data_IF_122188955097
#
_entry.id   IF_122188955097
#
_cell.length_a   1.000
_cell.length_b   1.000
_cell.length_c   1.000
_cell.angle_alpha   90.00
_cell.angle_beta   90.00
_cell.angle_gamma   90.00
#
_symmetry.space_group_name_H-M   'P 1'
#
loop_
_entity.id
_entity.type
_entity.pdbx_description
1 polymer ?
#
# COMPACT_ATOMS: atom_id res chain seq x y z
N UNK A 1 -1.30 -9.15 -11.23
CA UNK A 1 -2.79 -9.71 -10.12
C UNK A 1 -3.46 -9.13 -10.98
N UNK A 2 -4.74 -10.28 -11.25
CA UNK A 2 -5.39 -10.19 -12.38
C UNK A 2 -6.79 -8.90 -12.33
N UNK A 3 -7.09 -8.71 -10.81
CA UNK A 3 -7.78 -7.21 -10.54
C UNK A 3 -7.16 -6.33 -10.49
N UNK A 4 -5.44 -6.03 -10.44
CA UNK A 4 -5.23 -5.10 -11.28
C UNK A 4 -5.30 -4.74 -12.48
N UNK A 5 -4.72 -5.61 -12.81
CA UNK A 5 -4.91 -5.22 -14.71
C UNK A 5 -6.42 -5.17 -15.31
N UNK A 6 -7.32 -6.03 -15.21
CA UNK A 6 -8.73 -5.85 -15.26
C UNK A 6 -9.65 -3.98 -15.03
N UNK A 7 -8.79 -3.77 -13.71
CA UNK A 7 -8.86 -2.63 -13.42
C UNK A 7 -8.34 -0.83 -14.29
N UNK A 8 -7.17 -1.60 -14.00
CA UNK A 8 -6.24 -0.70 -15.40
C UNK A 8 -6.92 -0.83 -16.99
N UNK A 9 -7.57 -1.75 -17.15
CA UNK A 9 -8.34 -2.05 -18.72
C UNK A 9 -9.51 -1.33 -18.37
N UNK A 10 -10.41 -0.93 -17.45
CA UNK A 10 -11.67 -0.08 -17.50
C UNK A 10 -11.35 1.53 -17.56
N UNK A 11 -10.17 1.72 -16.99
CA UNK A 11 -9.22 3.12 -16.56
C UNK A 11 -8.95 3.41 -18.22
N UNK A 12 -8.74 2.59 -19.04
CA UNK A 12 -8.59 3.07 -20.29
C UNK A 12 -8.64 4.08 -20.91
N UNK A 13 -10.49 4.32 -21.10
CA UNK A 13 -11.51 4.94 -21.44
C UNK A 13 -12.43 5.21 -20.35
N UNK A 14 -12.90 6.73 -20.54
CA UNK A 14 -14.00 7.12 -19.45
C UNK A 14 -15.05 6.73 -19.57
N UNK A 15 -15.68 5.98 -18.79
CA UNK A 15 -17.00 5.26 -19.18
C UNK A 15 -17.99 5.27 -17.65
N UNK A 16 -18.85 4.56 -17.23
CA UNK A 16 -19.90 4.84 -16.35
C UNK A 16 -19.08 4.06 -14.88
N UNK A 17 -18.02 3.39 -14.99
CA UNK A 17 -17.73 2.54 -13.89
C UNK A 17 -16.28 3.07 -13.62
N UNK A 18 -15.35 4.29 -14.04
CA UNK A 18 -14.21 5.10 -14.09
C UNK A 18 -14.11 5.45 -12.94
N UNK A 19 -14.67 6.11 -11.76
CA UNK A 19 -14.65 6.68 -10.73
C UNK A 19 -14.94 5.29 -9.71
N UNK A 20 -15.64 4.75 -9.54
CA UNK A 20 -15.74 3.54 -9.01
C UNK A 20 -14.23 2.47 -8.97
N UNK A 21 -13.56 2.36 -10.26
CA UNK A 21 -12.85 1.55 -10.91
C UNK A 21 -11.49 2.41 -10.07
N UNK A 22 -11.43 3.92 -9.92
CA UNK A 22 -9.91 4.36 -9.67
C UNK A 22 -10.05 3.72 -8.13
N UNK A 23 -11.08 3.87 -7.33
CA UNK A 23 -11.40 3.78 -6.30
C UNK A 23 -10.37 2.52 -5.86
N UNK A 24 -10.93 1.39 -6.53
CA UNK A 24 -10.05 -0.09 -5.84
C UNK A 24 -8.94 -0.28 -6.93
N UNK A 25 -8.66 0.69 -7.56
CA UNK A 25 -6.85 0.62 -8.81
C UNK A 25 -6.21 0.88 -7.44
N UNK A 26 -6.42 2.09 -6.86
CA UNK A 26 -5.40 2.51 -5.27
C UNK A 26 -5.12 1.96 -4.70
N UNK A 27 -6.84 1.19 -3.79
CA UNK A 27 -7.31 0.21 -2.84
C UNK A 27 -6.12 -0.84 -3.20
N UNK A 28 -6.19 -1.35 -4.00
CA UNK A 28 -5.35 -2.32 -4.52
C UNK A 28 -4.07 -2.08 -4.96
N UNK A 29 -3.72 -0.98 -5.32
CA UNK A 29 -1.94 -0.64 -5.82
C UNK A 29 -1.45 -0.66 -4.43
N UNK A 30 -2.00 0.06 -3.34
CA UNK A 30 -1.90 0.38 -2.56
C UNK A 30 -1.00 -0.95 -1.06
N UNK A 31 -2.28 -1.76 -1.22
CA UNK A 31 -2.06 -2.88 -0.51
C UNK A 31 -1.25 -3.92 -1.13
N UNK A 32 -0.86 -3.59 -2.37
CA UNK A 32 -0.03 -4.59 -3.31
C UNK A 32 1.22 -3.99 -2.78
N UNK A 33 1.43 -2.83 -3.19
CA UNK A 33 2.86 -1.92 -2.76
C UNK A 33 3.42 -2.46 -1.14
N UNK A 34 2.24 -1.96 -0.02
CA UNK A 34 2.92 -2.72 0.74
C UNK A 34 2.85 -3.80 1.52
N UNK A 35 2.75 -5.00 0.95
CA UNK A 35 2.72 -6.57 0.90
C UNK A 35 4.15 -6.92 0.55
N UNK A 36 4.37 -6.58 -0.82
CA UNK A 36 5.37 -6.45 -0.97
C UNK A 36 6.99 -5.61 -0.34
N UNK A 37 6.83 -4.96 0.68
CA UNK A 37 7.35 -3.69 1.49
C UNK A 37 7.91 -5.37 2.67
N UNK A 38 6.65 -5.49 2.99
CA UNK A 38 6.53 -6.36 4.42
C UNK A 38 7.03 -7.35 3.68
N UNK A 39 6.95 -8.53 3.04
CA UNK A 39 7.43 -9.64 2.83
C UNK A 39 9.17 -9.43 2.38
N UNK A 40 9.51 -8.31 1.56
CA UNK A 40 10.73 -7.97 1.60
C UNK A 40 11.69 -7.58 2.27
N UNK A 41 11.00 -6.72 3.82
CA UNK A 41 11.65 -6.81 4.54
C UNK A 41 11.99 -7.70 5.89
N UNK A 42 10.44 -8.15 5.57
CA UNK A 42 10.58 -10.12 6.63
C UNK A 42 12.26 -10.64 5.94
N UNK A 43 12.34 -10.22 4.70
CA UNK A 43 13.60 -11.45 4.14
C UNK A 43 15.34 -10.57 4.61
N UNK A 44 14.71 -9.29 4.48
CA UNK A 44 16.10 -8.32 5.15
C UNK A 44 16.63 -8.66 5.84
N UNK A 45 15.13 -8.93 7.01
CA UNK A 45 15.62 -8.85 8.76
C UNK A 45 16.48 -10.41 8.16
N UNK A 46 15.64 -11.91 7.55
CA UNK A 46 16.67 -12.95 7.85
C UNK A 46 17.82 -13.04 7.57
N UNK A 47 17.89 -11.83 6.19
CA UNK A 47 19.61 -11.90 6.05
C UNK A 47 20.38 -11.58 6.65
N UNK A 48 19.97 -10.69 7.59
CA UNK A 48 20.59 -10.06 9.06
C UNK A 48 21.00 -11.10 10.09
N UNK A 49 19.49 -12.03 10.39
CA UNK A 49 20.04 -13.07 11.25
C UNK A 49 20.75 -14.27 10.68
N UNK A 50 20.55 -14.76 9.35
CA UNK A 50 21.30 -15.87 8.82
C UNK A 50 22.25 -15.50 8.06
N UNK A 51 23.69 -15.23 8.90
CA UNK A 51 24.74 -14.25 8.10
C UNK A 51 25.86 -15.19 7.48
N UNK A 52 25.28 -16.47 7.52
CA UNK A 52 25.89 -17.74 6.52
C UNK A 52 25.17 -18.24 5.33
N UNK A 53 24.18 -17.82 4.92
CA UNK A 53 23.00 -17.66 3.97
C UNK A 53 22.39 -16.11 3.60
N UNK A 54 23.43 -15.71 3.43
CA UNK A 54 22.84 -14.08 3.39
C UNK A 54 22.26 -13.84 2.62
N UNK A 55 23.05 -13.98 1.68
CA UNK A 55 22.57 -14.30 -0.41
C UNK A 55 21.52 -14.27 -1.02
N UNK A 56 21.13 -15.39 -0.60
CA UNK A 56 19.65 -15.89 -1.17
C UNK A 56 18.83 -14.83 -1.01
N UNK A 57 18.75 -15.22 0.81
CA UNK A 57 17.61 -13.69 1.69
C UNK A 57 17.36 -12.34 0.87
N UNK A 58 18.66 -11.85 1.04
CA UNK A 58 19.04 -10.81 0.00
C UNK A 58 18.64 -9.99 -1.28
N UNK A 59 18.51 -11.41 -2.39
CA UNK A 59 17.75 -11.29 -3.33
C UNK A 59 16.82 -11.30 -3.50
N UNK A 60 15.83 -12.06 -2.33
CA UNK A 60 14.78 -12.02 -2.19
C UNK A 60 13.88 -10.99 -1.87
N UNK A 61 14.94 -10.30 -1.02
CA UNK A 61 14.31 -9.16 -0.26
C UNK A 61 14.33 -7.52 -1.82
N UNK A 62 15.50 -7.77 -2.37
CA UNK A 62 15.75 -7.03 -3.85
C UNK A 62 14.12 -7.28 -4.56
N UNK A 63 14.02 -8.34 -5.28
CA UNK A 63 13.40 -8.53 -6.01
C UNK A 63 12.09 -8.34 -5.30
N UNK A 64 11.56 -8.59 -4.28
CA UNK A 64 10.50 -8.09 -3.64
C UNK A 64 10.23 -6.59 -3.50
N UNK A 65 11.58 -6.19 -3.45
CA UNK A 65 11.61 -4.10 -3.38
C UNK A 65 11.27 -3.86 -4.77
N UNK A 66 11.60 -4.32 -5.94
CA UNK A 66 11.08 -4.22 -7.52
C UNK A 66 9.90 -4.06 -7.34
N UNK A 67 9.48 -4.99 -7.47
CA UNK A 67 8.02 -5.32 -7.51
C UNK A 67 7.08 -4.43 -6.48
N UNK A 68 7.21 -4.22 -5.21
CA UNK A 68 7.01 -2.97 -4.59
C UNK A 68 7.01 -1.22 -5.28
N UNK A 69 8.02 -1.33 -5.62
CA UNK A 69 8.30 -0.07 -6.39
C UNK A 69 7.35 0.31 -7.89
N UNK A 70 7.36 -0.99 -8.71
CA UNK A 70 6.79 -0.96 -9.71
C UNK A 70 5.16 -0.44 -9.38
N UNK A 71 4.93 -1.31 -7.92
CA UNK A 71 2.97 -0.62 -7.65
C UNK A 71 3.04 0.13 -6.92
N UNK A 72 3.84 0.51 -6.09
CA UNK A 72 4.11 2.01 -5.47
C UNK A 72 4.20 3.85 -6.58
N UNK A 73 4.85 2.72 -7.63
CA UNK A 73 4.73 4.17 -8.89
C UNK A 73 3.76 3.97 -9.35
N UNK A 74 2.90 3.29 -9.51
CA UNK A 74 1.23 3.25 -10.48
C UNK A 74 0.49 3.60 -9.47
N UNK A 75 1.05 3.30 -8.00
CA UNK A 75 -0.27 3.80 -7.19
C UNK A 75 0.03 5.37 -6.87
N UNK A 76 0.53 6.14 -6.51
CA UNK A 76 1.12 7.75 -6.87
C UNK A 76 0.11 7.69 -8.17
N UNK A 77 0.51 7.78 -9.48
CA UNK A 77 -0.08 7.80 -10.67
C UNK A 77 -1.64 7.94 -10.48
N UNK A 78 -1.71 7.09 -10.46
CA UNK A 78 -3.27 7.24 -10.08
C UNK A 78 -3.82 7.92 -9.04
N UNK A 79 -2.98 8.42 -7.83
CA UNK A 79 -3.72 8.96 -7.17
C UNK A 79 -3.96 10.53 -7.18
N UNK A 80 -2.64 10.80 -8.04
CA UNK A 80 -3.08 12.12 -8.60
C UNK A 80 -3.49 12.16 -9.65
N UNK A 81 -3.81 11.33 -10.33
CA UNK A 81 -4.98 11.59 -11.30
C UNK A 81 -6.77 11.30 -10.71
N UNK A 82 -6.50 10.43 -9.72
CA UNK A 82 -8.12 10.52 -9.29
C UNK A 82 -8.33 11.95 -8.33
N UNK A 83 -7.23 12.27 -7.76
CA UNK A 83 -7.67 13.92 -6.54
C UNK A 83 -8.16 14.90 -7.69
N UNK A 84 -7.07 15.23 -8.54
CA UNK A 84 -7.68 16.32 -9.88
C UNK A 84 -8.72 15.74 -10.68
N UNK A 85 -9.13 14.62 -10.78
CA UNK A 85 -10.75 14.59 -11.72
C UNK A 85 -11.57 14.24 -10.43
N UNK A 86 -11.61 13.19 -9.57
CA UNK A 86 -12.75 12.59 -8.91
C UNK A 86 -13.20 13.53 -7.23
N UNK A 87 -13.86 14.55 -7.26
CA UNK A 87 -14.15 15.75 -6.20
C UNK A 87 -15.35 15.27 -5.53
N UNK A 88 -15.90 14.65 -5.70
CA UNK A 88 -17.43 13.51 -5.01
C UNK A 88 -17.10 13.94 -3.46
N UNK A 89 -18.02 14.36 -2.53
CA UNK A 89 -17.64 14.60 -1.32
C UNK A 89 -17.81 13.18 -0.43
N UNK A 90 -18.25 12.43 -1.45
CA UNK A 90 -18.71 11.06 -0.99
C UNK A 90 -18.17 9.75 -2.17
N UNK A 91 -17.80 8.81 -2.10
CA UNK A 91 -16.97 7.80 -2.86
C UNK A 91 -17.72 6.37 -2.76
N UNK A 92 -17.87 5.99 -3.83
CA UNK A 92 -19.15 4.81 -3.70
C UNK A 92 -17.97 3.49 -3.66
N UNK A 93 -17.82 2.58 -2.90
CA UNK A 93 -17.24 1.36 -3.22
C UNK A 93 -18.25 0.05 -3.82
N UNK A 94 -18.00 -0.19 -4.79
CA UNK A 94 -19.05 -1.06 -5.66
C UNK A 94 -18.33 -2.47 -5.89
N UNK A 95 -17.60 -2.70 -4.98
CA UNK A 95 -16.83 -4.63 -5.17
C UNK A 95 -17.01 -4.35 -3.91
N UNK A 96 -17.56 -6.13 -3.49
CA UNK A 96 -17.68 -6.71 -2.26
C UNK A 96 -16.21 -6.68 -1.28
N UNK A 97 -16.40 -6.79 -0.39
CA UNK A 97 -15.30 -7.06 0.77
C UNK A 97 -14.65 -8.38 0.42
N UNK A 98 -13.50 -7.92 0.10
CA UNK A 98 -12.02 -8.80 0.26
C UNK A 98 -12.32 -10.33 1.27
N UNK A 99 -12.79 -11.43 0.44
CA UNK A 99 -13.14 -12.43 1.36
C UNK A 99 -11.91 -13.60 1.47
N UNK A 100 -10.61 -12.88 2.22
CA UNK A 100 -9.69 -13.24 2.61
C UNK A 100 -8.96 -13.62 3.70
N UNK A 101 -8.88 -14.36 4.57
CA UNK A 101 -8.04 -14.33 6.09
C UNK A 101 -7.06 -12.93 6.20
N UNK A 102 -7.86 -12.97 7.04
CA UNK A 102 -6.84 -11.32 7.91
C UNK A 102 -5.18 -12.31 8.97
N UNK A 103 -5.45 -13.52 9.04
CA UNK A 103 -4.39 -14.32 10.02
C UNK A 103 -3.41 -13.69 9.46
N UNK A 104 -2.07 -13.53 10.24
CA UNK A 104 -0.72 -13.46 10.35
C UNK A 104 -0.30 -14.99 9.27
N UNK A 105 0.40 -14.34 8.27
CA UNK A 105 0.92 -15.42 7.21
C UNK A 105 2.15 -15.72 7.60
N UNK A 106 2.35 -17.04 7.77
CA UNK A 106 3.48 -17.76 8.05
C UNK A 106 5.17 -17.24 7.70
N UNK A 107 4.98 -17.33 6.86
CA UNK A 107 5.83 -16.82 5.35
C UNK A 107 6.79 -15.75 6.18
N UNK A 108 6.25 -14.81 6.38
CA UNK A 108 6.61 -13.58 7.04
C UNK A 108 7.63 -13.67 7.93
N UNK A 109 7.24 -14.61 9.22
CA UNK A 109 8.20 -15.36 10.16
C UNK A 109 9.17 -15.91 10.04
N UNK A 110 8.51 -16.90 9.05
CA UNK A 110 10.03 -17.77 8.64
C UNK A 110 11.17 -17.27 7.66
N UNK A 111 10.72 -16.54 7.04
CA UNK A 111 11.59 -15.15 6.49
C UNK A 111 12.31 -14.44 7.07
N UNK A 112 12.01 -13.91 8.10
CA UNK A 112 12.19 -12.77 9.32
C UNK A 112 13.19 -13.68 9.93
N UNK A 113 13.06 -14.82 10.36
CA UNK A 113 14.28 -15.82 11.31
C UNK A 113 15.19 -16.34 10.37
N UNK A 114 14.91 -15.89 9.17
CA UNK A 114 16.59 -16.24 8.23
C UNK A 114 16.35 -17.85 7.37
N UNK A 115 15.11 -18.74 7.50
CA UNK A 115 15.11 -19.91 6.90
C UNK A 115 14.99 -19.83 5.65
N UNK A 116 15.68 -20.90 4.73
CA UNK A 116 15.65 -20.97 3.83
C UNK A 116 13.96 -21.59 2.97
N UNK A 117 13.19 -21.14 2.01
CA UNK A 117 12.01 -21.32 2.31
C UNK A 117 12.38 -22.05 0.42
N UNK A 118 11.32 -23.44 0.15
CA UNK A 118 11.72 -23.87 -1.15
C UNK A 118 11.04 -22.65 -1.98
N UNK A 119 10.91 -22.82 -3.12
CA UNK A 119 10.99 -21.53 -4.20
C UNK A 119 8.80 -21.40 -3.98
N UNK A 120 7.80 -22.82 -3.91
CA UNK A 120 6.73 -23.07 -4.23
C UNK A 120 6.34 -22.22 -2.63
N UNK A 121 6.92 -22.77 -2.09
CA UNK A 121 6.58 -21.51 0.00
C UNK A 121 6.62 -20.26 -0.57
N UNK A 122 7.91 -19.70 -1.00
CA UNK A 122 8.11 -18.28 -1.43
C UNK A 122 7.41 -17.65 -2.15
N UNK A 123 6.41 -18.17 -3.14
CA UNK A 123 5.46 -17.76 -4.01
C UNK A 123 4.34 -17.97 -3.10
N UNK A 124 3.76 -19.14 -2.39
CA UNK A 124 2.39 -19.24 -1.54
C UNK A 124 2.31 -17.89 -0.41
N UNK A 125 2.92 -18.19 0.21
CA UNK A 125 3.95 -16.53 1.17
C UNK A 125 3.40 -15.47 0.24
N UNK A 126 4.41 -15.37 -0.93
CA UNK A 126 4.04 -13.71 -1.69
C UNK A 126 2.47 -13.72 -1.67
N UNK A 127 1.57 -14.77 -2.18
CA UNK A 127 0.23 -14.86 -2.38
C UNK A 127 -0.43 -14.52 -1.34
N UNK A 128 -0.27 -15.06 -0.15
CA UNK A 128 -1.10 -14.78 1.12
C UNK A 128 -0.84 -13.41 1.66
N UNK A 129 0.41 -12.77 1.70
CA UNK A 129 0.66 -11.71 2.32
C UNK A 129 -0.14 -10.86 1.34
N UNK A 130 0.11 -10.65 0.31
CA UNK A 130 -0.75 -9.99 -1.13
C UNK A 130 -2.07 -9.67 -0.86
N UNK A 131 -2.29 -11.00 -0.55
CA UNK A 131 -4.19 -11.27 0.18
C UNK A 131 -4.43 -10.15 0.89
N UNK A 132 -3.81 -10.46 1.91
CA UNK A 132 -3.77 -10.00 3.44
C UNK A 132 -3.72 -8.59 3.46
N UNK A 133 -2.64 -7.98 2.79
CA UNK A 133 -2.15 -6.61 2.46
C UNK A 133 -3.49 -5.61 1.68
N UNK A 134 -3.95 -6.51 1.01
CA UNK A 134 -5.12 -5.67 -0.11
C UNK A 134 -6.40 -5.66 1.19
N UNK A 135 -7.14 -6.61 1.70
CA UNK A 135 -7.73 -6.75 2.84
C UNK A 135 -7.52 -5.21 3.73
N UNK A 136 -6.17 -5.54 4.59
CA UNK A 136 -5.80 -4.36 5.21
C UNK A 136 -5.81 -2.45 4.47
N UNK A 137 -5.14 -2.97 2.96
CA UNK A 137 -5.65 -1.30 2.53
C UNK A 137 -7.48 -1.10 2.54
N UNK A 138 -7.82 -2.34 2.58
CA UNK A 138 -9.80 -2.06 2.16
C UNK A 138 -10.27 -1.51 3.57
N UNK A 139 -9.33 -2.07 4.43
CA UNK A 139 -10.07 -1.52 6.31
C UNK A 139 -9.57 -0.16 6.31
N UNK A 140 -8.73 0.26 5.87
CA UNK A 140 -8.15 1.57 6.03
C UNK A 140 -8.57 2.54 5.04
N UNK A 141 -9.21 2.10 3.38
CA UNK A 141 -9.87 3.08 2.74
C UNK A 141 -11.35 3.65 2.92
N UNK A 142 -11.69 2.27 3.88
CA UNK A 142 -13.37 2.93 4.48
C UNK A 142 -13.18 3.40 6.11
N UNK A 143 -11.94 3.88 6.47
CA UNK A 143 -11.62 4.43 7.47
C UNK A 143 -11.96 3.37 9.08
N UNK A 144 -11.87 2.31 8.63
CA UNK A 144 -12.70 1.20 9.54
C UNK A 144 -10.45 1.21 10.46
N UNK A 145 -9.51 1.20 9.72
CA UNK A 145 -8.29 1.40 10.04
C UNK A 145 -7.93 -0.09 10.02
N UNK A 146 -7.39 -0.48 11.21
CA UNK A 146 -7.23 -2.29 10.91
C UNK A 146 -8.06 -3.23 11.34
N UNK A 147 -9.27 -3.19 11.75
CA UNK A 147 -10.58 -3.59 12.09
C UNK A 147 -11.04 -4.13 10.84
N UNK A 148 -11.01 -5.44 10.81
CA UNK A 148 -11.75 -6.18 10.05
C UNK A 148 -12.91 -6.52 10.40
N UNK A 149 -13.98 -6.59 11.23
CA UNK A 149 -14.92 -7.01 11.67
C UNK A 149 -16.01 -5.57 11.38
N UNK A 150 -15.29 -4.91 11.67
CA UNK A 150 -15.70 -3.16 11.68
C UNK A 150 -15.99 -3.64 9.68
N UNK A 151 -15.05 -3.45 9.24
CA UNK A 151 -14.73 -3.27 7.85
C UNK A 151 -16.23 -4.67 7.10
N UNK A 152 -15.69 -5.70 7.51
CA UNK A 152 -17.01 -6.70 7.31
C UNK A 152 -18.44 -6.11 6.92
N UNK A 153 -18.75 -5.53 8.25
CA UNK A 153 -19.67 -5.48 8.78
C UNK A 153 -20.27 -4.33 8.05
N UNK A 154 -19.21 -3.04 7.26
CA UNK A 154 -20.13 -2.06 6.89
C UNK A 154 -20.13 -2.40 5.03
N UNK A 155 -19.55 -3.87 4.36
CA UNK A 155 -20.08 -3.95 3.40
C UNK A 155 -21.31 -5.26 2.81
N UNK A 156 -21.76 -5.31 4.43
CA UNK A 156 -22.60 -6.32 4.50
C UNK A 156 -24.21 -5.53 3.59
N UNK A 157 -23.73 -4.14 3.64
CA UNK A 157 -25.50 -3.64 2.82
C UNK A 157 -25.37 -3.16 1.49
N UNK A 158 -24.14 -3.80 0.86
CA UNK A 158 -23.97 -3.94 -0.45
C UNK A 158 -23.28 -2.54 -0.91
N UNK A 159 -23.66 -1.54 -1.29
CA UNK A 159 -22.29 -0.16 -1.36
C UNK A 159 -22.49 0.41 -0.08
N UNK A 160 -20.65 0.75 0.00
CA UNK A 160 -20.19 1.16 0.91
C UNK A 160 -20.38 3.04 0.44
N UNK A 161 -20.34 3.90 1.37
CA UNK A 161 -20.24 5.27 0.71
C UNK A 161 -19.08 5.82 1.89
N UNK A 162 -18.04 6.38 1.43
CA UNK A 162 -17.09 6.69 2.78
C UNK A 162 -16.87 8.00 2.25
N UNK A 163 -16.95 9.18 2.96
CA UNK A 163 -16.35 10.73 2.97
C UNK A 163 -14.65 10.70 2.28
N UNK A 164 -15.38 11.17 1.38
CA UNK A 164 -13.55 11.36 0.17
C UNK A 164 -12.56 11.55 1.07
N UNK A 165 -12.50 12.84 2.48
CA UNK A 165 -11.67 12.86 3.17
C UNK A 165 -11.29 11.97 4.23
N UNK A 166 -11.93 10.67 4.73
CA UNK A 166 -11.07 9.61 5.01
C UNK A 166 -10.71 8.64 3.60
N UNK A 167 -10.87 8.91 2.28
CA UNK A 167 -9.81 8.14 1.86
C UNK A 167 -8.90 8.59 1.37
N UNK A 168 -8.85 10.13 1.21
CA UNK A 168 -7.43 10.90 1.40
C UNK A 168 -6.45 10.72 2.04
N UNK A 169 -7.01 10.96 3.72
CA UNK A 169 -6.16 10.70 4.57
C UNK A 169 -6.00 9.49 4.50
N UNK A 170 -6.24 8.33 4.30
CA UNK A 170 -5.93 6.42 4.22
C UNK A 170 -4.89 6.68 2.70
N UNK A 171 -5.12 7.48 1.44
CA UNK A 171 -4.27 7.39 0.87
C UNK A 171 -3.02 8.40 1.19
N UNK A 172 -2.65 9.31 1.69
CA UNK A 172 -2.03 9.94 2.32
C UNK A 172 -0.79 9.20 3.54
N UNK A 173 -1.34 8.40 4.09
CA UNK A 173 -0.78 7.60 4.35
C UNK A 173 -0.44 6.58 3.87
N UNK A 174 -0.86 5.83 2.87
CA UNK A 174 -0.26 4.65 2.01
C UNK A 174 0.68 5.51 1.26
N UNK A 175 1.01 6.70 1.01
CA UNK A 175 2.05 7.02 -0.03
C UNK A 175 3.34 7.37 1.25
N UNK A 176 3.13 7.57 2.32
CA UNK A 176 4.01 7.94 3.32
C UNK A 176 4.40 6.33 3.47
N UNK A 177 3.97 5.44 3.85
CA UNK A 177 4.38 4.32 4.05
C UNK A 177 5.36 3.40 2.64
N UNK A 178 4.73 4.31 1.55
CA UNK A 178 5.63 3.76 0.25
C UNK A 178 6.66 4.19 0.00
N UNK A 179 6.76 5.68 0.38
CA UNK A 179 7.97 6.53 0.49
C UNK A 179 9.08 5.91 1.09
N UNK A 180 8.95 5.26 2.19
CA UNK A 180 10.19 4.69 3.13
C UNK A 180 10.66 3.52 2.08
N UNK A 181 9.86 2.68 1.24
CA UNK A 181 10.36 1.84 -0.04
C UNK A 181 11.98 2.79 -0.01
N UNK A 182 11.72 3.82 -0.37
CA UNK A 182 13.39 5.08 -1.15
C UNK A 182 14.20 5.41 0.40
N UNK A 183 13.85 5.01 1.12
CA UNK A 183 15.23 5.20 2.39
C UNK A 183 16.29 4.45 2.07
N UNK A 184 17.56 5.05 2.20
CA UNK A 184 19.04 5.37 2.32
C UNK A 184 19.16 3.63 2.47
N UNK A 185 18.32 2.83 3.55
CA UNK A 185 18.77 1.71 3.67
C UNK A 185 17.85 0.33 2.83
N UNK A 186 17.39 0.85 1.39
CA UNK A 186 16.42 0.07 1.12
C UNK A 186 16.52 0.14 -0.53
N UNK A 187 15.74 1.09 -1.58
CA UNK A 187 16.07 1.43 -2.23
C UNK A 187 17.12 2.81 -2.98
N UNK A 188 17.52 3.54 -1.86
CA UNK A 188 18.21 4.53 -1.84
C UNK A 188 18.08 5.64 -2.63
N UNK A 189 16.67 6.30 -3.18
CA UNK A 189 15.81 7.21 -3.98
C UNK A 189 15.61 8.41 -3.46
N UNK A 190 16.64 9.10 -2.62
CA UNK A 190 16.08 10.46 -2.02
C UNK A 190 15.07 11.05 -3.20
N UNK A 191 15.45 11.55 -4.72
CA UNK A 191 13.99 12.43 -5.41
C UNK A 191 12.74 11.17 -5.50
N UNK A 192 12.89 10.08 -5.41
CA UNK A 192 11.60 9.63 -5.49
C UNK A 192 10.54 9.20 -4.06
N UNK A 193 11.69 9.31 -2.45
CA UNK A 193 11.54 9.69 -1.85
C UNK A 193 10.50 11.05 -1.24
N UNK A 194 10.83 11.97 -2.16
CA UNK A 194 10.48 13.38 -1.73
C UNK A 194 9.25 13.61 -2.39
N UNK A 195 9.10 12.68 -3.90
CA UNK A 195 7.89 12.91 -4.69
C UNK A 195 7.11 12.37 -3.95
N UNK A 196 6.83 10.76 -3.71
CA UNK A 196 5.93 10.41 -2.70
C UNK A 196 5.41 11.30 -1.22
N UNK A 197 6.29 11.61 -0.57
CA UNK A 197 5.91 12.86 0.48
C UNK A 197 5.65 14.08 0.77
N UNK A 198 5.89 14.31 -1.11
CA UNK A 198 5.25 15.87 -1.14
C UNK A 198 4.02 15.77 -1.80
N UNK A 199 3.07 14.46 -2.50
CA UNK A 199 1.80 13.91 -2.69
C UNK A 199 1.38 14.02 -1.76
N UNK A 200 1.76 12.75 -0.69
CA UNK A 200 1.45 12.69 0.75
C UNK A 200 1.06 13.98 1.53
N UNK A 201 1.70 15.09 1.36
CA UNK A 201 1.71 16.16 1.92
C UNK A 201 0.42 17.13 1.53
N UNK A 202 0.49 16.91 0.02
CA UNK A 202 -0.66 17.74 -0.42
C UNK A 202 -2.05 17.10 -0.05
N UNK A 203 -1.70 16.30 -0.18
CA UNK A 203 -3.31 15.43 -0.08
C UNK A 203 -3.82 16.05 1.61
N UNK A 204 -2.83 15.65 2.43
CA UNK A 204 -3.29 16.25 4.01
C UNK A 204 -3.63 17.32 4.37
N UNK A 205 -3.13 18.27 3.66
CA UNK A 205 -3.29 19.85 3.79
C UNK A 205 -4.73 19.99 2.90
N UNK A 206 -5.17 19.26 1.81
CA UNK A 206 -6.57 19.34 1.36
C UNK A 206 -7.64 19.12 2.09
N UNK A 207 -7.47 18.18 3.20
CA UNK A 207 -8.55 17.48 4.10
C UNK A 207 -8.49 18.46 5.60
N UNK A 208 -9.51 18.06 6.66
CA UNK A 208 -9.45 19.20 7.78
C UNK A 208 -8.53 18.23 8.61
N UNK A 209 -8.22 19.19 9.07
CA UNK A 209 -6.85 19.15 10.40
C UNK A 209 -7.67 17.68 11.59
N UNK A 210 -6.79 16.40 12.11
CA UNK A 210 -7.34 16.03 12.85
C UNK A 210 -5.99 15.26 14.16
N UNK A 211 -6.42 14.78 15.24
CA UNK A 211 -5.18 14.11 15.47
C UNK A 211 -4.00 13.04 14.59
N UNK A 212 -4.67 12.59 13.64
CA UNK A 212 -4.29 11.49 13.00
C UNK A 212 -3.19 12.15 11.92
N UNK A 213 -4.20 13.40 11.05
CA UNK A 213 -3.21 13.78 10.43
C UNK A 213 -2.17 14.92 10.41
N UNK A 214 -2.39 15.36 11.79
CA UNK A 214 -1.29 15.87 12.26
C UNK A 214 -0.08 15.26 12.45
N UNK A 215 -0.37 14.04 13.43
CA UNK A 215 0.43 13.13 13.48
C UNK A 215 1.19 12.62 12.27
N UNK A 216 0.86 12.49 11.14
CA UNK A 216 1.46 12.01 9.72
C UNK A 216 1.77 13.47 9.49
N UNK A 217 1.02 14.77 8.94
CA UNK A 217 1.87 15.47 8.66
C UNK A 217 3.77 16.23 9.05
N UNK A 218 3.61 15.57 10.37
CA UNK A 218 4.87 15.79 11.04
C UNK A 218 5.99 14.52 10.40
N UNK A 219 5.36 13.39 10.56
CA UNK A 219 6.16 12.84 9.97
C UNK A 219 6.50 12.29 8.71
N UNK A 220 5.60 13.33 7.57
CA UNK A 220 6.02 13.88 6.32
C UNK A 220 7.09 14.60 6.20
N UNK A 221 6.86 15.77 7.10
CA UNK A 221 7.96 16.73 6.85
C UNK A 221 9.65 16.42 7.93
N UNK A 222 9.30 15.63 8.52
CA UNK A 222 10.51 14.82 9.26
C UNK A 222 11.58 14.12 7.42
N UNK A 223 10.79 13.56 7.27
CA UNK A 223 10.76 12.64 5.90
C UNK A 223 11.38 13.23 4.42
N UNK A 224 10.68 14.91 4.22
CA UNK A 224 11.45 15.68 3.43
C UNK A 224 12.38 16.15 3.94
N UNK A 225 12.71 16.48 5.21
CA UNK A 225 14.32 17.18 5.10
C UNK A 225 15.02 16.04 5.42
N UNK A 226 14.67 14.53 5.43
CA UNK A 226 15.79 13.73 5.22
C UNK A 226 15.61 12.93 3.63
N UNK A 227 15.06 13.23 2.57
CA UNK A 227 15.06 13.07 1.42
C UNK A 227 16.04 14.40 0.62
N UNK A 228 15.84 15.63 1.70
CA UNK A 228 16.70 16.81 1.10
C UNK A 228 18.24 16.43 1.35
N UNK A 229 18.70 15.90 1.96
CA UNK A 229 20.31 15.69 2.52
C UNK A 229 21.09 14.14 2.35
N UNK A 230 19.95 13.30 1.38
CA UNK A 230 20.79 12.51 0.81
C UNK A 230 20.56 12.79 -0.74
#
# INVERSE_FOLDING_TARGET
MKTSEHLSKILKDENEFTAKAYIWKLVVGSGLAKGYMEYADAFDLGARNNKANQMPLRRQASDLRTMANAAALETVEYFVKFKDKYKDPELVFAFPYPNVSPSPVPQISKAGQGLLMPAEEIELGMKNVLKRAVLMATCGAVGAKEDVAKTQALFKSGEVKVPRNVFIEYMAKALYDQAQLYSELKMNNPDRMKIFLTQAQEAIKSIPETKDTKELAKKIEEGLKRAKKG
#
